data_IF_939506567149
#
_entry.id   IF_939506567149
#
_cell.length_a   1.000
_cell.length_b   1.000
_cell.length_c   1.000
_cell.angle_alpha   90.00
_cell.angle_beta   90.00
_cell.angle_gamma   90.00
#
_symmetry.space_group_name_H-M   'P 1'
#
loop_
_entity.id
_entity.type
_entity.pdbx_description
1 polymer ?
#
# COMPACT_ATOMS: atom_id res chain seq x y z
N UNK A 1 -86.59 1.71 -30.16
CA UNK A 1 -86.07 1.55 -28.46
C UNK A 1 -85.54 0.06 -29.50
N UNK A 2 -84.25 0.63 -29.14
CA UNK A 2 -83.47 -0.59 -29.49
C UNK A 2 -81.90 -0.14 -28.00
N UNK A 3 -81.73 -1.49 -27.59
CA UNK A 3 -80.96 -0.70 -26.41
C UNK A 3 -79.38 -1.35 -26.52
N UNK A 4 -78.05 -0.58 -26.74
CA UNK A 4 -76.71 -0.70 -26.94
C UNK A 4 -76.16 -1.07 -25.42
N UNK A 5 -75.35 -1.81 -25.28
CA UNK A 5 -74.69 -2.57 -24.12
C UNK A 5 -72.97 -2.31 -25.16
N UNK A 6 -72.62 -1.21 -24.26
CA UNK A 6 -71.30 -1.11 -24.57
C UNK A 6 -70.61 -2.05 -23.58
N UNK A 7 -69.64 -2.80 -24.03
CA UNK A 7 -68.31 -4.20 -23.04
C UNK A 7 -67.07 -2.83 -23.13
N UNK A 8 -66.83 -2.71 -22.00
CA UNK A 8 -65.77 -1.46 -21.68
C UNK A 8 -64.74 -3.34 -21.25
N UNK A 9 -63.74 -3.33 -22.68
CA UNK A 9 -62.20 -4.08 -21.82
C UNK A 9 -61.54 -3.27 -21.30
N UNK A 10 -61.56 -4.05 -19.93
CA UNK A 10 -60.07 -3.13 -18.82
C UNK A 10 -59.05 -4.04 -19.49
N UNK A 11 -58.15 -3.21 -19.53
CA UNK A 11 -56.49 -3.84 -20.39
C UNK A 11 -56.15 -3.94 -18.60
N UNK A 12 -55.89 -4.90 -18.22
CA UNK A 12 -55.30 -4.73 -17.15
C UNK A 12 -53.56 -4.76 -17.32
N UNK A 13 -52.69 -3.52 -17.61
CA UNK A 13 -51.35 -3.29 -17.64
C UNK A 13 -50.77 -4.20 -16.17
N UNK A 14 -50.32 -5.64 -16.54
CA UNK A 14 -49.00 -6.27 -15.61
C UNK A 14 -47.78 -5.28 -16.17
N UNK A 15 -48.11 -4.18 -14.81
CA UNK A 15 -46.02 -3.95 -14.41
C UNK A 15 -45.92 -5.20 -14.01
N UNK A 16 -45.08 -6.08 -14.45
CA UNK A 16 -44.42 -6.60 -14.30
C UNK A 16 -43.01 -5.80 -13.45
N UNK A 17 -42.60 -5.87 -12.01
CA UNK A 17 -41.64 -4.70 -11.39
C UNK A 17 -40.15 -5.96 -11.38
N UNK A 18 -39.85 -5.46 -12.12
CA UNK A 18 -37.99 -6.49 -11.73
C UNK A 18 -37.61 -5.82 -10.81
N UNK A 19 -37.92 -6.18 -9.60
CA UNK A 19 -36.83 -6.26 -8.40
C UNK A 19 -35.94 -6.86 -8.76
N UNK A 20 -35.15 -6.20 -9.01
CA UNK A 20 -33.76 -6.20 -8.89
C UNK A 20 -33.59 -6.49 -7.41
N UNK A 21 -33.28 -8.29 -7.47
CA UNK A 21 -32.69 -8.71 -6.45
C UNK A 21 -31.33 -7.75 -6.08
N UNK A 22 -30.93 -6.91 -5.01
CA UNK A 22 -29.63 -6.63 -5.21
C UNK A 22 -29.01 -7.75 -4.30
N UNK A 23 -28.30 -8.32 -5.33
CA UNK A 23 -27.30 -9.08 -5.07
C UNK A 23 -26.53 -8.93 -3.50
N UNK A 24 -26.28 -9.93 -2.46
CA UNK A 24 -26.02 -9.29 -1.47
C UNK A 24 -24.21 -8.86 -1.74
N UNK A 25 -23.78 -7.92 -0.81
CA UNK A 25 -22.33 -7.29 -1.18
C UNK A 25 -21.53 -9.00 -0.75
N UNK A 26 -20.30 -8.95 -0.96
CA UNK A 26 -19.50 -9.83 -0.49
C UNK A 26 -18.80 -8.81 0.53
N UNK A 27 -18.63 -9.36 1.60
CA UNK A 27 -18.06 -8.69 2.81
C UNK A 27 -16.28 -8.93 2.65
N UNK A 28 -15.56 -7.65 2.51
CA UNK A 28 -14.35 -7.81 2.40
C UNK A 28 -13.58 -6.72 3.05
N UNK A 29 -12.32 -7.28 3.80
CA UNK A 29 -11.64 -6.81 4.51
C UNK A 29 -10.25 -6.37 3.76
N UNK A 30 -9.68 -4.93 4.17
CA UNK A 30 -8.32 -4.48 3.47
C UNK A 30 -7.41 -4.30 4.68
N UNK A 31 -6.41 -4.75 4.91
CA UNK A 31 -5.03 -4.26 6.31
C UNK A 31 -4.76 -3.55 5.42
N UNK A 32 -4.15 -2.09 5.92
CA UNK A 32 -3.23 -1.52 5.61
C UNK A 32 -2.03 -1.74 6.35
N UNK A 33 -0.88 -1.32 5.62
CA UNK A 33 0.25 -1.56 6.04
C UNK A 33 0.49 -0.57 7.50
N UNK A 34 -0.06 0.42 7.39
CA UNK A 34 0.50 1.39 8.72
C UNK A 34 -1.20 2.07 8.53
N UNK A 35 -0.89 3.39 9.62
CA UNK A 35 -1.73 4.13 9.95
C UNK A 35 -2.67 5.05 8.38
N UNK A 36 -3.66 5.37 8.30
CA UNK A 36 -4.22 6.36 7.45
C UNK A 36 -3.04 7.50 7.47
N UNK A 37 -2.35 7.61 5.54
CA UNK A 37 -1.64 8.76 5.50
C UNK A 37 -2.13 8.41 3.59
N UNK A 38 -0.71 9.16 2.62
CA UNK A 38 -1.36 9.72 1.66
C UNK A 38 -1.76 8.22 0.68
N UNK A 39 -0.56 7.14 0.78
CA UNK A 39 -0.53 6.18 0.61
C UNK A 39 -2.21 5.22 0.20
N UNK A 40 -3.11 5.69 1.53
CA UNK A 40 -4.06 4.99 1.86
C UNK A 40 -5.30 5.66 0.78
N UNK A 41 -5.09 7.25 0.89
CA UNK A 41 -6.35 7.98 0.73
C UNK A 41 -7.10 7.09 -0.73
N UNK A 42 -6.43 6.58 -1.70
CA UNK A 42 -7.02 5.92 -3.05
C UNK A 42 -8.38 4.91 -2.40
N UNK A 43 -8.10 4.57 -1.80
CA UNK A 43 -9.01 3.45 -0.94
C UNK A 43 -10.56 3.75 -0.56
N UNK A 44 -10.16 4.70 0.71
CA UNK A 44 -11.25 5.76 1.09
C UNK A 44 -11.86 6.07 0.26
N UNK A 45 -11.19 6.94 -0.83
CA UNK A 45 -11.74 7.52 -1.75
C UNK A 45 -12.59 6.66 -2.83
N UNK A 46 -11.92 5.58 -3.52
CA UNK A 46 -12.76 4.61 -3.83
C UNK A 46 -13.84 3.48 -3.08
N UNK A 47 -13.90 3.83 -2.02
CA UNK A 47 -15.06 3.54 -1.56
C UNK A 47 -16.35 4.19 -0.97
N UNK A 48 -16.02 5.72 -0.85
CA UNK A 48 -16.78 7.16 -0.88
C UNK A 48 -17.71 7.36 -2.24
N UNK A 49 -17.13 6.82 -3.37
CA UNK A 49 -17.31 6.80 -4.82
C UNK A 49 -18.47 5.59 -5.22
N UNK A 50 -18.48 4.65 -4.28
CA UNK A 50 -19.01 3.57 -4.20
C UNK A 50 -18.10 3.19 -5.62
N UNK A 51 -17.26 2.91 -5.52
CA UNK A 51 -16.11 1.78 -6.77
C UNK A 51 -16.03 0.46 -6.52
N UNK A 52 -16.08 0.36 -5.10
CA UNK A 52 -16.24 -0.71 -4.88
C UNK A 52 -17.19 -1.53 -4.68
N UNK A 53 -18.66 -0.94 -4.05
CA UNK A 53 -19.89 -1.79 -4.32
C UNK A 53 -20.28 -1.62 -5.65
N UNK A 54 -19.82 -0.74 -6.48
CA UNK A 54 -19.81 -1.17 -8.11
C UNK A 54 -19.86 -2.34 -8.38
N UNK A 55 -18.67 -3.22 -8.11
CA UNK A 55 -18.62 -4.22 -8.03
C UNK A 55 -18.87 -5.38 -7.39
N UNK A 56 -19.90 -5.11 -6.06
CA UNK A 56 -20.59 -6.37 -5.30
C UNK A 56 -19.63 -6.11 -4.14
N UNK A 57 -18.87 -5.04 -3.94
CA UNK A 57 -17.58 -5.18 -2.93
C UNK A 57 -18.07 -4.67 -1.74
N UNK A 58 -18.66 -4.84 -0.22
CA UNK A 58 -19.03 -4.19 0.72
C UNK A 58 -17.06 -4.19 1.74
N UNK A 59 -16.54 -2.81 1.56
CA UNK A 59 -15.34 -2.59 1.84
C UNK A 59 -14.70 -2.17 3.44
N UNK A 60 -14.29 -3.12 4.35
CA UNK A 60 -13.70 -2.56 5.52
C UNK A 60 -12.39 -2.47 4.94
N UNK A 61 -12.04 -1.27 5.76
CA UNK A 61 -10.23 -0.92 5.50
C UNK A 61 -10.13 -0.64 7.59
N UNK A 62 -8.90 -1.92 7.53
CA UNK A 62 -8.48 -1.31 9.08
C UNK A 62 -6.97 -1.35 8.77
N UNK A 63 -6.59 -0.07 9.67
CA UNK A 63 -5.15 0.73 9.31
C UNK A 63 -4.36 -0.91 10.10
N UNK A 64 -2.83 -0.75 9.81
CA UNK A 64 -1.94 -1.86 10.06
C UNK A 64 -0.57 -1.15 10.91
N UNK A 65 0.44 -1.96 11.52
CA UNK A 65 1.16 -1.74 11.96
C UNK A 65 2.55 -2.27 11.75
N UNK A 66 2.94 -2.21 10.19
CA UNK A 66 3.91 -2.81 9.68
C UNK A 66 3.62 -3.56 8.43
N UNK A 67 3.92 -3.67 7.74
CA UNK A 67 3.98 -4.63 6.12
C UNK A 67 3.90 -6.76 6.84
N UNK A 68 5.08 -6.61 7.75
CA UNK A 68 4.80 -7.92 8.06
C UNK A 68 3.76 -9.04 8.86
N UNK A 69 3.27 -7.55 9.75
CA UNK A 69 2.39 -7.89 10.21
C UNK A 69 0.89 -7.94 9.58
N UNK A 70 0.68 -7.35 8.93
CA UNK A 70 -0.46 -7.24 7.10
C UNK A 70 -0.12 -8.84 6.72
N UNK A 71 1.30 -9.33 6.17
CA UNK A 71 1.02 -10.27 4.98
C UNK A 71 0.95 -11.50 6.62
N UNK A 72 1.06 -11.75 7.77
CA UNK A 72 1.11 -12.77 8.65
C UNK A 72 -0.84 -12.72 8.77
N UNK A 73 -1.60 -11.36 9.18
CA UNK A 73 -2.93 -11.29 9.09
C UNK A 73 -3.77 -11.69 7.92
N UNK A 74 -3.22 -11.59 6.70
CA UNK A 74 -4.17 -12.42 5.80
C UNK A 74 -3.57 -13.84 5.58
N UNK A 75 -2.47 -14.19 5.96
CA UNK A 75 -1.95 -15.68 5.60
C UNK A 75 -2.45 -16.52 6.80
N UNK A 76 -3.53 -15.60 7.81
CA UNK A 76 -4.01 -16.14 8.75
C UNK A 76 -5.97 -16.00 8.50
N UNK A 77 -6.29 -15.50 7.42
CA UNK A 77 -7.40 -15.39 6.86
C UNK A 77 -8.37 -14.32 7.55
N UNK A 78 -7.87 -13.46 8.32
CA UNK A 78 -8.59 -12.83 9.49
C UNK A 78 -8.58 -11.39 8.40
N UNK A 79 -8.07 -10.82 7.49
CA UNK A 79 -8.29 -10.17 6.37
C UNK A 79 -8.37 -10.49 4.95
N UNK A 80 -9.13 -9.83 4.19
CA UNK A 80 -9.50 -10.51 2.38
C UNK A 80 -8.31 -10.43 1.86
N UNK A 81 -7.86 -9.38 2.03
CA UNK A 81 -6.76 -8.43 1.16
C UNK A 81 -5.72 -7.81 2.18
N UNK A 82 -4.72 -7.19 1.94
CA UNK A 82 -3.61 -6.70 2.74
C UNK A 82 -2.89 -5.86 1.63
N UNK A 83 -2.73 -4.56 2.16
CA UNK A 83 -1.07 -3.37 1.43
C UNK A 83 -0.43 -3.61 2.23
N UNK A 84 0.98 -4.45 1.61
CA UNK A 84 2.27 -4.85 2.55
C UNK A 84 3.29 -4.03 1.48
N UNK A 85 4.55 -3.87 1.75
CA UNK A 85 5.82 -3.94 0.68
C UNK A 85 5.76 -5.64 0.39
N UNK A 86 6.55 -5.68 -0.87
CA UNK A 86 6.93 -6.45 -1.58
C UNK A 86 8.05 -7.42 -0.97
N UNK A 87 9.19 -6.91 0.06
CA UNK A 87 9.76 -7.42 0.73
C UNK A 87 9.18 -8.67 1.57
N UNK A 88 8.73 -7.81 2.50
CA UNK A 88 7.77 -8.44 3.82
C UNK A 88 6.85 -9.64 2.49
N UNK A 89 6.30 -9.76 1.85
CA UNK A 89 5.31 -10.58 0.97
C UNK A 89 6.14 -11.42 0.62
N UNK A 90 7.60 -11.37 -0.04
CA UNK A 90 8.14 -12.26 -0.58
C UNK A 90 9.10 -13.29 0.43
N UNK A 91 9.80 -13.03 1.32
CA UNK A 91 10.25 -13.55 2.39
C UNK A 91 9.12 -14.12 3.19
N UNK A 92 7.98 -13.77 3.57
CA UNK A 92 7.25 -14.37 4.14
C UNK A 92 6.09 -15.55 3.61
N UNK A 93 6.05 -15.30 2.20
CA UNK A 93 5.92 -16.90 1.27
C UNK A 93 7.26 -17.84 1.27
N UNK A 94 8.25 -16.73 1.29
CA UNK A 94 9.31 -18.01 0.98
C UNK A 94 9.82 -19.23 2.41
N UNK A 95 8.82 -18.48 3.55
CA UNK A 95 8.97 -19.37 5.15
C UNK A 95 7.71 -20.08 5.32
N UNK A 96 6.76 -20.07 3.80
CA UNK A 96 5.73 -21.06 3.87
C UNK A 96 4.55 -20.75 4.08
N UNK A 97 4.25 -19.41 4.52
CA UNK A 97 3.06 -18.58 4.32
C UNK A 97 2.50 -18.91 3.14
N UNK A 98 0.93 -19.02 2.73
CA UNK A 98 0.49 -18.93 1.50
C UNK A 98 -0.36 -17.96 1.36
N UNK A 99 0.55 -16.96 1.12
CA UNK A 99 0.23 -15.40 0.50
C UNK A 99 0.77 -15.07 -1.05
N UNK A 100 0.04 -14.19 -1.44
CA UNK A 100 0.59 -14.04 -3.49
C UNK A 100 -0.02 -12.27 -3.60
N UNK A 101 0.85 -11.59 -4.31
CA UNK A 101 0.82 -10.43 -4.35
C UNK A 101 -0.42 -10.47 -5.86
N UNK A 102 -1.12 -9.82 -5.93
CA UNK A 102 -2.27 -9.73 -6.75
C UNK A 102 -2.33 -8.03 -7.66
N UNK A 103 -1.45 -7.56 -6.89
CA UNK A 103 -1.16 -5.72 -7.86
C UNK A 103 -0.22 -5.33 -7.26
N UNK A 104 0.91 -5.02 -8.25
CA UNK A 104 1.90 -4.09 -8.29
C UNK A 104 1.57 -2.62 -8.13
N UNK A 105 1.41 -2.41 -6.39
CA UNK A 105 0.71 -0.67 -6.54
C UNK A 105 1.72 0.36 -6.54
N UNK A 106 2.91 -0.09 -5.71
CA UNK A 106 3.61 1.13 -6.07
C UNK A 106 5.81 0.59 -6.98
N UNK A 107 5.70 0.74 -7.70
CA UNK A 107 6.46 0.05 -8.42
C UNK A 107 7.90 0.52 -8.19
N UNK A 108 8.19 1.44 -7.55
CA UNK A 108 9.60 1.93 -6.81
C UNK A 108 9.09 2.33 -5.26
N UNK A 109 10.43 2.14 -4.25
CA UNK A 109 10.11 2.03 -3.05
C UNK A 109 10.28 3.77 -2.43
N UNK A 110 9.53 4.18 -1.85
CA UNK A 110 9.40 5.51 -1.05
C UNK A 110 10.68 5.40 0.63
N UNK A 111 10.63 3.70 0.47
CA UNK A 111 12.25 3.86 1.81
C UNK A 111 13.29 4.66 1.71
N UNK A 112 13.14 5.11 2.98
CA UNK A 112 14.33 6.38 3.43
C UNK A 112 15.03 6.35 4.77
N UNK A 113 16.14 6.81 4.94
CA UNK A 113 16.31 7.85 6.34
C UNK A 113 15.72 8.92 5.63
N UNK A 114 14.69 9.58 7.09
CA UNK A 114 14.32 10.89 7.26
C UNK A 114 14.94 11.23 8.46
N UNK A 115 15.66 12.54 8.02
CA UNK A 115 16.77 13.65 9.67
C UNK A 115 15.95 14.91 9.63
N UNK A 116 16.00 15.28 10.64
CA UNK A 116 16.28 17.41 10.43
C UNK A 116 17.25 17.31 9.29
N UNK A 117 17.23 18.21 8.13
CA UNK A 117 18.24 18.61 7.93
C UNK A 117 19.25 19.23 8.27
N UNK A 118 19.66 19.56 9.17
CA UNK A 118 20.85 19.97 10.18
C UNK A 118 21.36 18.57 10.91
N UNK A 119 21.01 17.68 10.47
CA UNK A 119 21.39 16.41 11.00
C UNK A 119 22.92 16.21 9.99
N UNK A 120 22.88 16.65 8.97
CA UNK A 120 23.78 16.50 7.71
C UNK A 120 23.88 14.74 7.17
N UNK A 121 22.75 13.96 7.47
CA UNK A 121 22.74 13.01 6.59
C UNK A 121 22.04 12.62 5.03
N UNK A 122 22.62 12.86 4.67
CA UNK A 122 22.22 12.80 2.68
C UNK A 122 23.25 11.17 2.14
N UNK A 123 24.11 10.78 3.09
CA UNK A 123 24.75 9.50 2.00
C UNK A 123 24.36 8.55 3.61
N UNK A 124 24.65 7.28 3.03
CA UNK A 124 24.69 6.49 3.65
C UNK A 124 26.41 6.08 4.96
N UNK A 125 27.16 6.99 4.42
CA UNK A 125 28.29 7.28 5.27
C UNK A 125 27.98 8.31 6.40
N UNK A 126 26.52 9.30 6.18
CA UNK A 126 26.39 10.15 6.92
C UNK A 126 26.01 9.12 8.23
N UNK A 127 25.71 8.14 8.24
CA UNK A 127 24.91 7.15 9.27
C UNK A 127 25.71 6.50 10.44
N UNK A 128 27.06 6.23 10.39
CA UNK A 128 27.89 5.69 10.82
C UNK A 128 28.56 6.85 12.39
N UNK A 129 27.96 6.19 13.15
CA UNK A 129 27.40 6.53 14.67
C UNK A 129 26.77 7.37 14.95
N UNK A 130 25.40 6.95 14.13
CA UNK A 130 24.12 7.84 14.71
C UNK A 130 23.54 6.75 15.30
N UNK A 131 22.58 7.25 15.89
CA UNK A 131 20.98 6.82 16.39
C UNK A 131 19.73 7.00 15.46
N UNK A 132 19.48 6.18 15.13
CA UNK A 132 18.27 5.84 14.36
C UNK A 132 16.88 5.14 14.64
N UNK A 133 16.12 5.82 15.03
CA UNK A 133 14.97 5.01 15.06
C UNK A 133 14.03 4.13 14.46
N UNK A 134 13.89 2.85 14.71
CA UNK A 134 13.25 2.24 13.75
C UNK A 134 12.32 1.27 14.57
N UNK A 135 10.57 0.81 13.84
CA UNK A 135 9.92 0.15 14.70
C UNK A 135 9.29 -1.44 14.43
N UNK A 136 9.85 -2.43 15.48
CA UNK A 136 10.19 -3.51 15.12
C UNK A 136 8.91 -4.56 14.21
N UNK A 137 9.15 -5.18 13.40
CA UNK A 137 8.81 -5.33 12.29
C UNK A 137 8.50 -4.80 11.27
N UNK A 138 9.01 -3.63 11.08
CA UNK A 138 9.54 -2.72 10.00
C UNK A 138 10.49 -3.34 8.81
N UNK A 139 10.43 -3.24 7.64
CA UNK A 139 11.04 -4.04 6.66
C UNK A 139 12.22 -3.19 6.67
N UNK A 140 12.04 -2.12 7.15
CA UNK A 140 13.31 -0.24 6.39
C UNK A 140 14.37 -1.05 7.22
N UNK A 141 14.85 -1.02 8.46
CA UNK A 141 16.13 -1.78 9.30
C UNK A 141 16.55 -2.63 8.57
N UNK A 142 15.75 -3.51 8.20
CA UNK A 142 17.13 -4.93 7.08
C UNK A 142 17.34 -4.75 6.06
N UNK A 143 16.24 -3.99 5.31
CA UNK A 143 16.43 -3.15 3.91
C UNK A 143 18.07 -2.21 4.05
N UNK A 144 17.87 -1.61 5.12
CA UNK A 144 18.88 -0.28 5.63
C UNK A 144 20.38 -1.53 5.46
N UNK A 145 20.73 -2.76 5.58
CA UNK A 145 21.89 -3.38 5.89
C UNK A 145 22.28 -3.54 3.94
N UNK A 146 21.14 -4.12 2.76
CA UNK A 146 21.13 -3.32 1.56
C UNK A 146 22.05 -2.67 1.17
N UNK A 147 21.51 -1.42 1.75
CA UNK A 147 21.65 0.43 1.29
C UNK A 147 23.53 0.10 1.68
N UNK A 148 23.37 -0.48 3.20
CA UNK A 148 24.82 -0.23 3.71
C UNK A 148 26.25 -1.09 3.04
N UNK A 149 25.86 -2.30 2.97
CA UNK A 149 26.56 -2.83 1.68
C UNK A 149 27.02 -3.05 0.51
N UNK A 150 25.65 -2.29 -0.78
CA UNK A 150 25.88 -1.40 -1.74
C UNK A 150 26.95 -0.76 -1.41
N UNK A 151 26.72 0.21 -0.32
CA UNK A 151 27.91 1.32 -0.36
C UNK A 151 29.52 1.59 0.42
N UNK A 152 29.59 0.59 1.09
CA UNK A 152 30.85 0.12 1.35
C UNK A 152 30.61 0.77 2.87
N UNK A 153 29.45 0.49 3.71
CA UNK A 153 29.20 1.26 5.04
C UNK A 153 28.89 0.07 5.82
N UNK A 154 29.63 0.48 7.04
CA UNK A 154 29.61 -0.32 8.25
C UNK A 154 28.00 -0.37 8.53
N UNK A 155 27.63 -0.66 8.57
CA UNK A 155 26.06 -1.14 9.89
C UNK A 155 26.21 -0.72 10.92
N UNK A 156 27.21 -1.83 11.49
CA UNK A 156 27.61 -2.48 12.93
C UNK A 156 27.54 -1.03 13.57
N UNK A 157 28.06 0.11 12.78
CA UNK A 157 28.50 1.67 13.95
C UNK A 157 26.39 2.19 13.44
N UNK A 158 25.66 2.37 13.34
CA UNK A 158 24.76 2.75 13.84
C UNK A 158 23.95 2.13 14.61
N UNK A 159 23.71 3.17 15.35
CA UNK A 159 22.58 2.12 16.74
C UNK A 159 21.43 2.44 16.64
N UNK A 160 20.62 1.16 16.45
CA UNK A 160 19.13 1.28 16.39
C UNK A 160 18.44 1.49 17.25
N UNK A 161 17.39 2.16 17.35
CA UNK A 161 16.75 2.39 18.54
C UNK A 161 15.04 2.06 18.64
N UNK A 162 14.72 1.00 19.16
CA UNK A 162 13.79 0.97 18.55
C UNK A 162 12.43 1.19 19.23
N UNK A 163 11.36 2.03 18.90
CA UNK A 163 9.99 2.46 18.84
C UNK A 163 8.90 2.52 18.55
N UNK A 164 7.76 2.56 18.89
CA UNK A 164 6.28 2.41 18.57
C UNK A 164 6.03 3.53 17.28
N UNK A 165 5.44 2.76 16.49
CA UNK A 165 5.37 3.54 15.14
C UNK A 165 5.06 5.12 15.37
N UNK A 166 4.08 5.00 16.64
CA UNK A 166 3.44 6.58 16.66
C UNK A 166 4.76 7.25 17.24
N UNK A 167 5.57 6.80 17.95
CA UNK A 167 7.01 7.70 18.63
C UNK A 167 8.42 7.94 17.97
N UNK A 168 7.93 7.48 16.59
CA UNK A 168 8.94 7.36 15.68
C UNK A 168 9.42 9.17 15.20
N UNK A 169 8.17 9.75 14.69
CA UNK A 169 8.47 11.61 14.44
C UNK A 169 8.86 12.28 15.84
N UNK A 170 8.36 11.86 16.68
CA UNK A 170 8.51 12.16 17.81
C UNK A 170 9.51 12.44 18.29
N UNK A 171 10.50 10.98 18.05
CA UNK A 171 11.72 10.53 19.06
C UNK A 171 13.09 11.33 17.39
N UNK A 172 12.57 11.87 16.86
CA UNK A 172 13.63 12.69 16.14
C UNK A 172 13.65 14.00 16.13
N UNK A 173 12.27 14.59 16.37
CA UNK A 173 11.85 16.22 16.43
C UNK A 173 12.58 16.52 18.07
N UNK A 174 12.62 15.87 19.09
CA UNK A 174 13.06 15.74 20.12
C UNK A 174 14.70 15.65 20.25
N UNK A 175 15.24 15.41 19.22
CA UNK A 175 16.48 14.75 19.06
C UNK A 175 17.15 13.73 19.96
N UNK A 176 16.12 12.76 20.39
CA UNK A 176 16.65 11.18 21.26
C UNK A 176 16.86 10.99 19.89
N UNK A 177 16.78 10.74 18.34
CA UNK A 177 17.32 9.84 17.71
C UNK A 177 18.03 11.13 16.95
N UNK A 178 18.91 10.91 15.50
CA UNK A 178 20.35 11.68 14.64
C UNK A 178 18.47 11.30 13.48
N UNK A 179 17.87 10.16 12.95
CA UNK A 179 17.27 9.82 11.91
C UNK A 179 16.44 8.97 12.30
N UNK A 180 14.82 8.55 11.48
CA UNK A 180 13.95 7.46 11.08
C UNK A 180 14.19 7.09 10.08
N UNK A 181 13.74 5.62 10.43
CA UNK A 181 14.28 4.48 9.14
C UNK A 181 12.21 4.44 8.76
N UNK A 182 12.12 5.46 7.75
CA UNK A 182 10.50 5.39 7.07
C UNK A 182 10.29 6.05 5.68
N UNK A 183 9.35 6.57 5.24
CA UNK A 183 9.34 6.81 3.87
C UNK A 183 9.25 8.49 3.46
N UNK A 184 9.69 8.57 2.82
CA UNK A 184 9.88 10.00 1.89
C UNK A 184 8.22 10.72 1.69
N UNK A 185 7.47 9.76 1.51
CA UNK A 185 6.31 9.81 1.28
C UNK A 185 5.25 9.84 2.58
N UNK A 186 5.72 9.79 3.50
CA UNK A 186 4.94 9.49 4.46
C UNK A 186 5.97 10.61 5.86
N UNK A 187 6.62 10.09 6.73
CA UNK A 187 7.52 10.82 7.73
C UNK A 187 8.24 12.03 7.82
N UNK A 188 8.94 12.04 6.27
CA UNK A 188 9.23 13.58 5.48
C UNK A 188 7.95 14.33 5.73
N UNK A 189 6.81 14.43 5.18
CA UNK A 189 5.71 15.82 5.69
C UNK A 189 5.32 15.50 6.95
N UNK A 190 5.59 14.15 7.75
CA UNK A 190 4.64 14.64 9.39
C UNK A 190 5.94 15.30 9.98
N UNK A 191 7.27 15.66 9.46
CA UNK A 191 8.58 16.61 10.04
C UNK A 191 7.91 17.50 9.83
N UNK A 192 7.70 17.81 8.28
CA UNK A 192 7.80 19.18 7.95
C UNK A 192 6.54 19.74 8.45
N UNK A 193 5.21 19.31 8.46
CA UNK A 193 4.06 19.90 8.90
C UNK A 193 3.98 20.01 10.57
N UNK A 194 5.06 19.26 11.14
CA UNK A 194 5.21 20.08 12.47
C UNK A 194 6.40 21.29 12.46
N UNK A 195 6.63 21.60 11.52
CA UNK A 195 7.50 23.15 11.55
C UNK A 195 8.93 22.66 11.48
N UNK A 196 9.38 21.50 11.50
CA UNK A 196 10.79 21.38 11.14
C UNK A 196 11.09 21.07 9.70
N UNK A 197 12.28 21.47 9.28
CA UNK A 197 12.85 21.15 7.74
C UNK A 197 13.71 19.46 7.96
N UNK A 198 12.50 18.69 7.57
CA UNK A 198 13.39 17.55 6.94
C UNK A 198 14.17 17.18 5.79
N UNK A 199 14.80 16.09 5.76
CA UNK A 199 15.97 15.56 4.81
C UNK A 199 15.00 14.32 4.14
N UNK A 200 15.33 13.63 3.39
CA UNK A 200 15.16 12.14 3.19
C UNK A 200 16.60 11.61 2.19
N UNK A 201 17.05 10.44 2.68
CA UNK A 201 18.27 9.33 1.82
C UNK A 201 17.18 8.48 1.40
N UNK A 202 17.27 8.24 0.59
CA UNK A 202 16.39 7.08 -0.12
C UNK A 202 17.03 6.18 -0.68
N UNK A 203 16.15 4.80 -0.22
CA UNK A 203 17.36 3.31 -0.42
C UNK A 203 17.40 2.99 -2.01
N UNK A 204 16.43 3.94 -2.61
CA UNK A 204 16.11 3.54 -3.98
C UNK A 204 17.33 3.91 -4.69
N UNK A 205 18.06 5.41 -3.88
CA UNK A 205 19.51 6.04 -4.76
C UNK A 205 20.66 5.27 -4.21
N UNK A 206 20.59 4.81 -3.44
CA UNK A 206 21.51 3.89 -2.97
C UNK A 206 21.59 2.51 -3.00
N UNK A 207 21.41 2.08 -4.43
CA UNK A 207 21.52 0.52 -4.57
C UNK A 207 20.13 -0.36 -4.21
N UNK A 208 19.13 0.08 -2.95
CA UNK A 208 17.84 -0.48 -2.84
C UNK A 208 16.86 -0.48 -3.24
N UNK A 209 16.73 -0.11 -4.23
CA UNK A 209 15.05 -0.29 -5.45
C UNK A 209 14.49 -1.08 -5.42
N UNK A 210 13.49 -1.79 -4.27
CA UNK A 210 12.46 -2.36 -4.78
C UNK A 210 11.35 -2.21 -4.98
N UNK A 211 10.60 -3.29 -5.76
CA UNK A 211 8.91 -3.15 -6.07
C UNK A 211 8.80 -2.51 -4.46
N UNK A 212 8.20 -1.54 -4.50
CA UNK A 212 7.45 -1.03 -3.46
C UNK A 212 6.34 -1.51 -2.14
N UNK A 213 5.14 -1.06 -2.64
CA UNK A 213 3.71 -1.52 -2.17
C UNK A 213 2.80 -1.78 -3.09
N UNK A 214 2.43 -3.84 -2.49
CA UNK A 214 1.64 -4.42 -3.09
C UNK A 214 0.56 -4.58 -2.72
N UNK A 215 -0.67 -5.36 -3.28
CA UNK A 215 -1.30 -5.54 -2.55
C UNK A 215 -1.74 -6.98 -2.79
N UNK A 216 -2.20 -7.47 -1.81
CA UNK A 216 -1.40 -9.37 -1.50
C UNK A 216 -3.09 -9.82 -0.80
N UNK A 217 -3.22 -10.95 -1.14
CA UNK A 217 -4.28 -11.88 -0.87
C UNK A 217 -3.66 -13.49 -0.30
N UNK A 218 -4.28 -14.21 0.38
CA UNK A 218 -4.46 -15.55 0.89
C UNK A 218 -4.50 -16.89 -0.34
N UNK A 219 -3.49 -17.63 -0.64
CA UNK A 219 -3.59 -18.68 -1.43
C UNK A 219 -4.91 -19.18 -1.68
N UNK A 220 -5.53 -19.62 -0.33
CA UNK A 220 -7.03 -19.60 -0.12
C UNK A 220 -8.30 -18.74 -0.60
N UNK A 221 -7.67 -17.97 -1.03
CA UNK A 221 -8.68 -16.83 -1.68
C UNK A 221 -9.17 -16.62 -3.14
N UNK A 222 -7.47 -17.01 -3.27
CA UNK A 222 -7.09 -16.59 -5.12
C UNK A 222 -7.50 -18.06 -5.57
N UNK A 223 -7.85 -19.41 -4.78
CA UNK A 223 -8.28 -20.53 -5.48
C UNK A 223 -9.50 -20.29 -5.48
N UNK A 224 -10.15 -20.14 -3.89
CA UNK A 224 -11.92 -20.43 -3.91
C UNK A 224 -12.42 -18.90 -4.51
N UNK A 225 -11.78 -17.93 -4.63
CA UNK A 225 -13.18 -16.40 -5.04
C UNK A 225 -11.89 -15.73 -5.72
N UNK A 226 -11.39 -16.78 -7.18
CA UNK A 226 -10.70 -15.67 -8.04
C UNK A 226 -11.41 -14.64 -8.77
N UNK A 227 -12.84 -14.53 -8.73
CA UNK A 227 -13.33 -13.15 -9.27
C UNK A 227 -13.66 -12.21 -8.33
N UNK A 228 -13.70 -12.89 -7.04
CA UNK A 228 -13.70 -11.56 -5.88
C UNK A 228 -12.31 -10.79 -6.18
N UNK A 229 -11.49 -11.46 -6.24
CA UNK A 229 -9.89 -10.95 -6.70
C UNK A 229 -9.45 -9.86 -7.46
N UNK A 230 -10.22 -10.62 -8.67
CA UNK A 230 -10.39 -9.56 -9.97
C UNK A 230 -11.12 -8.61 -9.87
N UNK A 231 -12.67 -8.67 -8.95
CA UNK A 231 -13.35 -7.14 -8.97
C UNK A 231 -12.60 -6.27 -7.93
N UNK A 232 -12.11 -6.65 -6.95
CA UNK A 232 -11.34 -6.34 -6.13
C UNK A 232 -10.22 -5.05 -6.87
N UNK A 233 -9.59 -6.10 -7.63
CA UNK A 233 -8.04 -5.00 -7.95
C UNK A 233 -8.95 -4.30 -9.07
N UNK A 234 -9.79 -4.17 -9.85
CA UNK A 234 -10.21 -3.68 -10.68
C UNK A 234 -11.04 -2.05 -10.26
N UNK A 235 -11.42 -2.29 -8.80
CA UNK A 235 -11.89 -1.56 -8.27
C UNK A 235 -10.78 -0.10 -7.52
N UNK A 236 -9.94 -0.82 -7.04
CA UNK A 236 -8.44 -0.60 -6.82
C UNK A 236 -8.23 -0.15 -7.51
N UNK A 237 -7.76 -0.44 -8.84
CA UNK A 237 -7.35 0.30 -10.37
C UNK A 237 -8.14 1.66 -10.54
N UNK A 238 -9.45 1.63 -10.54
CA UNK A 238 -10.04 2.84 -10.88
C UNK A 238 -9.85 3.96 -9.84
N UNK A 239 -10.13 3.30 -8.14
CA UNK A 239 -9.82 4.44 -7.06
C UNK A 239 -8.28 5.11 -7.17
N UNK A 240 -7.45 4.59 -7.72
CA UNK A 240 -6.26 5.01 -7.87
C UNK A 240 -6.18 6.37 -8.64
N UNK A 241 -6.73 5.50 -10.18
CA UNK A 241 -6.66 6.43 -11.70
C UNK A 241 -8.02 7.84 -11.09
N UNK A 242 -8.96 7.68 -10.56
CA UNK A 242 -9.73 8.86 -10.06
C UNK A 242 -8.94 9.55 -9.03
N UNK A 243 -8.03 9.02 -8.05
CA UNK A 243 -7.60 9.90 -6.93
C UNK A 243 -6.71 10.16 -7.85
N UNK A 244 -5.06 10.35 -8.56
CA UNK A 244 -4.48 11.18 -9.64
C UNK A 244 -5.38 12.15 -10.37
N UNK A 245 -6.61 11.87 -10.85
CA UNK A 245 -7.15 13.31 -11.50
C UNK A 245 -7.56 14.11 -10.38
N UNK A 246 -8.09 13.68 -9.10
CA UNK A 246 -8.66 14.50 -8.20
C UNK A 246 -8.06 14.38 -6.99
N UNK A 247 -6.95 14.57 -6.38
CA UNK A 247 -6.41 14.35 -5.82
C UNK A 247 -6.74 14.90 -4.22
N UNK A 248 -7.01 16.44 -4.38
CA UNK A 248 -7.69 17.01 -3.61
C UNK A 248 -9.07 16.21 -2.97
N UNK A 249 -9.97 15.96 -3.79
CA UNK A 249 -11.22 15.61 -3.76
C UNK A 249 -10.77 13.77 -3.04
N UNK A 250 -9.79 13.39 -3.18
CA UNK A 250 -9.72 11.61 -2.83
C UNK A 250 -9.00 11.95 -1.04
N UNK A 251 -8.47 13.43 -0.93
CA UNK A 251 -7.79 13.37 0.50
C UNK A 251 -8.84 13.79 1.15
N UNK A 252 -10.45 14.41 0.76
CA UNK A 252 -11.44 15.03 1.69
C UNK A 252 -12.17 13.63 1.79
N UNK A 253 -12.02 12.98 0.54
CA UNK A 253 -13.06 11.60 1.21
C UNK A 253 -12.43 10.86 2.43
N UNK A 254 -11.03 10.80 2.48
CA UNK A 254 -10.20 10.02 3.56
C UNK A 254 -10.14 11.10 4.40
N UNK A 255 -10.55 12.10 4.84
CA UNK A 255 -10.72 13.04 5.63
C UNK A 255 -12.33 12.91 6.64
N UNK A 256 -12.95 12.20 5.72
CA UNK A 256 -14.79 11.45 6.62
C UNK A 256 -14.18 10.71 7.26
N UNK A 257 -13.26 9.48 7.08
CA UNK A 257 -12.87 8.37 7.97
C UNK A 257 -12.00 8.81 9.01
N UNK A 258 -10.82 9.50 9.04
CA UNK A 258 -10.15 10.51 9.88
C UNK A 258 -10.12 11.96 10.17
N UNK A 259 -11.15 12.61 10.62
CA UNK A 259 -11.09 14.13 10.65
C UNK A 259 -10.14 14.60 10.99
N UNK A 260 -8.89 14.04 12.06
CA UNK A 260 -7.69 14.62 12.58
C UNK A 260 -6.40 14.65 11.40
N UNK A 261 -7.06 14.31 10.54
CA UNK A 261 -6.02 14.65 9.11
C UNK A 261 -5.35 16.17 8.70
N UNK A 262 -3.85 16.01 9.03
CA UNK A 262 -3.63 17.34 8.04
C UNK A 262 -3.75 17.40 6.61
N UNK A 263 -4.68 17.78 6.11
CA UNK A 263 -5.29 17.78 4.75
C UNK A 263 -3.96 17.72 3.80
N UNK A 264 -3.30 18.78 3.99
CA UNK A 264 -2.38 19.24 3.46
C UNK A 264 -1.08 18.83 2.97
N UNK A 265 -0.94 17.77 4.28
CA UNK A 265 0.26 16.83 4.76
C UNK A 265 -0.04 15.42 4.13
N UNK A 266 -1.63 15.12 4.19
CA UNK A 266 -1.44 14.18 3.48
C UNK A 266 -1.69 14.49 1.87
N UNK A 267 -2.44 15.51 1.13
CA UNK A 267 -2.32 15.54 -0.20
C UNK A 267 -1.13 15.85 -0.53
N UNK A 268 0.30 16.19 0.34
CA UNK A 268 1.62 16.16 -0.12
C UNK A 268 2.56 15.14 -0.29
N UNK A 269 1.62 13.44 0.31
CA UNK A 269 2.07 12.23 0.81
C UNK A 269 1.61 11.66 -0.45
N UNK A 270 0.45 11.83 -0.85
CA UNK A 270 -0.89 11.38 -1.98
C UNK A 270 0.14 11.26 -3.14
N UNK A 271 0.77 12.94 -3.53
CA UNK A 271 1.53 13.41 -5.04
C UNK A 271 2.90 12.54 -5.00
N UNK A 272 3.89 12.60 -3.86
CA UNK A 272 4.95 11.29 -3.63
C UNK A 272 4.37 9.78 -4.53
N UNK A 273 2.86 9.56 -3.82
CA UNK A 273 2.72 8.08 -3.95
C UNK A 273 2.56 7.92 -5.67
N UNK A 274 1.60 9.32 -6.06
CA UNK A 274 1.20 8.80 -7.36
C UNK A 274 2.52 9.10 -8.57
N UNK A 275 3.72 9.67 -7.99
CA UNK A 275 5.20 9.09 -8.57
C UNK A 275 5.43 8.35 -8.63
N UNK A 276 5.47 7.40 -7.62
CA UNK A 276 5.76 5.44 -7.32
C UNK A 276 4.66 5.02 -7.98
N UNK A 277 4.12 5.34 -8.23
CA UNK A 277 3.37 4.28 -9.09
C UNK A 277 3.89 3.82 -10.10
N UNK A 278 5.08 4.27 -10.96
CA UNK A 278 5.39 3.65 -12.09
C UNK A 278 7.23 4.03 -11.36
N UNK A 279 7.35 2.68 -12.89
CA UNK A 279 8.99 2.39 -12.94
C UNK A 279 9.14 2.62 -14.04
N UNK A 280 10.72 2.26 -15.08
CA UNK A 280 11.00 2.66 -16.08
C UNK A 280 10.24 0.62 -16.73
N UNK A 281 9.80 0.05 -15.98
CA UNK A 281 9.42 -1.10 -17.20
C UNK A 281 7.85 -1.01 -16.23
N UNK A 282 7.33 -0.86 -15.60
CA UNK A 282 5.76 -1.05 -15.36
C UNK A 282 5.21 -0.13 -16.84
N UNK A 283 5.60 0.98 -17.51
CA UNK A 283 5.29 1.32 -18.88
C UNK A 283 3.78 2.34 -18.51
N UNK A 284 3.54 2.77 -16.86
CA UNK A 284 2.40 3.89 -16.57
C UNK A 284 1.19 3.17 -16.48
N UNK A 285 1.24 1.70 -16.11
CA UNK A 285 -0.05 0.85 -16.24
C UNK A 285 -0.33 0.44 -14.19
N UNK A 286 -0.81 1.16 -13.73
CA UNK A 286 -1.56 1.50 -12.37
C UNK A 286 -2.06 -0.34 -12.13
N UNK A 287 -0.93 -0.50 -11.09
CA UNK A 287 -1.41 -1.82 -10.71
C UNK A 287 -0.45 -3.38 -11.11
N UNK A 288 0.01 -2.69 -12.40
CA UNK A 288 0.83 -3.93 -13.08
C UNK A 288 2.32 -4.24 -12.72
N UNK A 289 2.49 -5.30 -11.93
CA UNK A 289 4.15 -5.52 -11.76
C UNK A 289 5.17 -5.96 -12.66
N UNK A 290 5.76 -5.41 -13.25
CA UNK A 290 6.91 -5.67 -14.49
C UNK A 290 7.84 -6.84 -13.80
N UNK A 291 8.21 -8.49 -14.38
CA UNK A 291 9.14 -9.01 -14.35
C UNK A 291 10.44 -8.23 -13.83
N UNK A 292 10.98 -7.37 -14.66
CA UNK A 292 12.03 -6.90 -13.81
C UNK A 292 12.30 -6.22 -12.93
N UNK A 293 11.54 -5.78 -12.51
CA UNK A 293 11.53 -4.74 -10.99
C UNK A 293 11.20 -6.11 -9.92
N UNK A 294 10.54 -7.21 -10.38
CA UNK A 294 10.38 -8.27 -9.24
C UNK A 294 11.32 -9.16 -9.17
N UNK A 295 11.87 -9.53 -10.13
CA UNK A 295 13.69 -10.05 -10.29
C UNK A 295 14.52 -9.53 -9.56
N UNK A 296 15.04 -7.75 -9.90
CA UNK A 296 15.56 -7.22 -9.21
C UNK A 296 15.53 -6.78 -7.72
N UNK A 297 13.89 -7.00 -6.81
CA UNK A 297 13.75 -6.68 -6.00
C UNK A 297 13.74 -8.54 -5.05
N UNK A 298 13.74 -9.65 -5.44
CA UNK A 298 14.18 -10.75 -5.31
C UNK A 298 16.02 -10.68 -5.12
N UNK A 299 16.43 -10.51 -6.21
CA UNK A 299 18.23 -10.64 -6.20
C UNK A 299 18.49 -9.19 -5.02
N UNK A 300 17.83 -8.56 -4.93
CA UNK A 300 17.88 -7.66 -3.42
C UNK A 300 17.80 -8.38 -2.50
N UNK A 301 17.11 -9.51 -2.30
CA UNK A 301 16.54 -9.53 -1.24
C UNK A 301 17.82 -11.21 -0.65
N UNK A 302 18.03 -12.11 -1.93
CA UNK A 302 19.06 -12.37 -2.21
C UNK A 302 20.39 -12.32 -1.15
N UNK A 303 20.37 -11.30 -2.07
CA UNK A 303 22.19 -10.82 -1.81
C UNK A 303 22.09 -10.22 -0.48
N UNK A 304 21.50 -9.16 0.27
CA UNK A 304 21.13 -8.57 1.67
C UNK A 304 20.46 -8.97 2.64
N UNK A 305 19.28 -9.98 2.40
CA UNK A 305 18.49 -10.83 3.29
C UNK A 305 18.23 -11.59 3.38
N UNK A 306 19.10 -12.64 2.92
CA UNK A 306 19.60 -14.33 3.83
C UNK A 306 18.11 -15.05 2.43
N UNK A 307 17.46 -14.60 1.75
CA UNK A 307 16.33 -15.24 1.07
C UNK A 307 17.12 -16.04 0.21
N UNK A 308 16.46 -17.40 0.75
CA UNK A 308 16.68 -18.76 -0.11
C UNK A 308 15.21 -19.23 -0.51
N UNK A 309 15.65 -19.30 -1.78
CA UNK A 309 14.43 -19.26 -2.98
C UNK A 309 15.04 -19.67 -4.36
N UNK A 310 14.44 -20.66 -4.60
CA UNK A 310 14.53 -21.31 -6.13
C UNK A 310 13.57 -20.62 -6.96
N UNK A 311 12.55 -20.10 -6.04
CA UNK A 311 11.32 -19.64 -6.97
C UNK A 311 11.46 -18.26 -7.62
N UNK A 312 10.55 -18.62 -9.04
CA UNK A 312 10.86 -16.94 -9.93
C UNK A 312 9.96 -16.31 -8.90
N UNK A 313 9.78 -14.98 -9.70
CA UNK A 313 8.89 -13.52 -8.88
C UNK A 313 7.44 -14.48 -9.25
N UNK A 314 6.79 -15.02 -10.78
CA UNK A 314 5.70 -15.72 -10.44
C UNK A 314 5.00 -16.60 -9.08
N UNK A 315 6.44 -16.93 -8.37
CA UNK A 315 5.40 -17.69 -7.22
C UNK A 315 5.38 -16.75 -5.92
N UNK A 316 5.47 -14.92 -6.13
CA UNK A 316 5.00 -13.87 -5.60
C UNK A 316 4.18 -12.90 -5.57
N UNK A 317 3.88 -13.25 -7.08
CA UNK A 317 3.03 -12.07 -7.56
C UNK A 317 2.62 -12.57 -8.85
N UNK A 318 1.43 -12.19 -9.22
CA UNK A 318 0.64 -12.17 -10.27
C UNK A 318 0.26 -11.39 -11.18
N UNK A 319 0.32 -10.40 -12.41
CA UNK A 319 -0.41 -9.81 -12.84
C UNK A 319 -2.24 -10.47 -13.53
N UNK A 320 -2.54 -11.71 -13.65
CA UNK A 320 -3.98 -12.12 -13.81
C UNK A 320 -4.80 -11.28 -14.01
N UNK A 321 -4.75 -11.06 -12.55
CA UNK A 321 -6.60 -9.61 -11.64
C UNK A 321 -6.04 -8.24 -12.69
N UNK A 322 -4.73 -8.15 -12.63
CA UNK A 322 -4.93 -6.45 -13.29
C UNK A 322 -5.53 -6.58 -14.79
N UNK A 323 -6.26 -5.04 -14.96
CA UNK A 323 -7.11 -4.92 -16.15
C UNK A 323 -6.25 -4.30 -17.12
#
# INVERSE_FOLDING_TARGET
MKIARSIALGAAALMLGASSLAAAQDKVSLRLNWYLGGLHVPFYYGKDKGYYAAEGIDLTINEGRGSANTVQVVAAGSDTFGLADSSSVVLTASKGADVKSVMSLLNTTGFSVVSLADAGIRTPKDLEGKKVAVTPGDPLGQLLQAVCKANSVDCAKITMIQVDPAAKVVTVLEKKADALLGGADDQYFLIKYKGATPAAMRYADFGANIVGMTILTSGETLKKNPDLVKRFVRATVKSWEESKKNPGAAVDAAMKAKPDLNRQSTLDQLMVDIDLLDSKNSKGRIGYGAQADWDQTIAILKNYRDLQTDKTWTAFHTNEFVP
#
